data_IF_087815227619
#
_entry.id   IF_087815227619
#
_cell.length_a   1.000
_cell.length_b   1.000
_cell.length_c   1.000
_cell.angle_alpha   90.00
_cell.angle_beta   90.00
_cell.angle_gamma   90.00
#
_symmetry.space_group_name_H-M   'P 1'
#
loop_
_entity.id
_entity.type
_entity.pdbx_description
1 polymer ?
#
# COMPACT_ATOMS: atom_id res chain seq x y z
N UNK A 1 10.36 43.60 3.34
CA UNK A 1 10.88 42.33 3.32
C UNK A 1 10.82 41.17 2.56
N UNK A 2 11.76 41.12 1.77
CA UNK A 2 11.84 40.17 0.34
C UNK A 2 12.31 39.12 0.95
N UNK A 3 11.51 37.82 1.52
CA UNK A 3 11.35 36.75 1.45
C UNK A 3 12.10 35.92 0.41
N UNK A 4 13.48 35.25 1.07
CA UNK A 4 14.19 34.46 -0.45
C UNK A 4 13.91 33.12 -0.38
N UNK A 5 12.85 32.71 -1.06
CA UNK A 5 12.46 31.37 -1.50
C UNK A 5 13.71 30.13 -1.70
N UNK A 6 13.83 29.19 -0.22
CA UNK A 6 15.38 28.22 -0.41
C UNK A 6 15.03 27.42 -1.47
N UNK A 7 14.89 27.28 -2.49
CA UNK A 7 14.91 25.58 -3.33
C UNK A 7 16.19 24.97 -3.43
N UNK A 8 15.71 23.33 -2.86
CA UNK A 8 16.65 22.49 -2.84
C UNK A 8 16.66 21.52 -4.14
N UNK A 9 17.36 21.27 -4.95
CA UNK A 9 16.85 20.24 -5.70
C UNK A 9 17.23 18.65 -5.37
N UNK A 10 15.76 18.14 -5.42
CA UNK A 10 15.88 16.75 -4.68
C UNK A 10 16.29 15.55 -5.97
N UNK A 11 16.29 15.35 -7.08
CA UNK A 11 16.89 14.87 -8.57
C UNK A 11 17.95 14.19 -7.89
N UNK A 12 19.01 15.30 -6.72
CA UNK A 12 20.62 14.99 -6.89
C UNK A 12 20.57 13.73 -5.79
N UNK A 13 19.25 13.57 -5.20
CA UNK A 13 19.71 13.04 -3.65
C UNK A 13 19.04 11.28 -4.09
N UNK A 14 19.33 10.37 -3.01
CA UNK A 14 18.82 9.17 -3.29
C UNK A 14 17.15 9.26 -3.06
N UNK A 15 16.39 10.63 -2.76
CA UNK A 15 14.95 10.47 -2.60
C UNK A 15 14.50 11.50 -3.76
N UNK A 16 14.45 11.45 -4.69
CA UNK A 16 13.96 12.16 -5.72
C UNK A 16 12.40 12.73 -5.50
N UNK A 17 12.05 14.02 -5.40
CA UNK A 17 10.65 13.63 -4.82
C UNK A 17 10.17 13.32 -6.59
N UNK A 18 8.78 12.65 -6.23
CA UNK A 18 7.94 12.26 -7.20
C UNK A 18 6.15 11.97 -6.84
N UNK A 19 5.69 12.20 -7.66
CA UNK A 19 4.25 12.27 -7.44
C UNK A 19 3.66 13.79 -6.33
N UNK A 20 2.83 13.30 -5.58
CA UNK A 20 2.66 14.22 -4.35
C UNK A 20 3.52 15.01 -3.47
N UNK A 21 4.69 13.69 -3.61
CA UNK A 21 5.85 14.13 -2.33
C UNK A 21 6.63 15.68 -3.31
N UNK A 22 6.02 16.22 -4.25
CA UNK A 22 6.59 17.35 -5.09
C UNK A 22 6.22 18.51 -4.37
N UNK A 23 4.65 18.38 -3.77
CA UNK A 23 3.82 19.60 -3.29
C UNK A 23 4.15 19.50 -2.12
N UNK A 24 4.79 18.67 -1.00
CA UNK A 24 4.59 18.60 0.45
C UNK A 24 5.97 20.15 0.25
N UNK A 25 5.73 20.50 2.18
CA UNK A 25 6.49 21.46 2.67
C UNK A 25 7.75 20.80 2.87
N UNK A 26 9.05 21.47 3.14
CA UNK A 26 10.06 20.88 3.57
C UNK A 26 9.85 20.25 5.09
N UNK A 27 9.28 21.08 5.68
CA UNK A 27 9.45 20.64 7.10
C UNK A 27 8.43 19.49 7.19
N UNK A 28 7.33 18.64 6.53
CA UNK A 28 6.88 17.53 6.50
C UNK A 28 8.06 16.39 6.60
N UNK A 29 9.19 16.45 5.96
CA UNK A 29 10.21 15.75 6.21
C UNK A 29 11.32 16.02 7.18
N UNK A 30 11.79 16.91 6.77
CA UNK A 30 12.88 17.64 8.00
C UNK A 30 12.66 18.60 9.27
N UNK A 31 11.30 18.18 9.00
CA UNK A 31 11.36 19.28 10.82
C UNK A 31 10.55 18.18 11.47
N UNK A 32 10.90 17.09 11.68
CA UNK A 32 10.49 15.93 12.75
C UNK A 32 11.14 16.59 14.48
N UNK A 33 11.82 17.54 14.42
CA UNK A 33 11.69 18.28 15.36
C UNK A 33 11.34 19.77 15.63
N UNK A 34 10.21 19.89 16.45
CA UNK A 34 9.56 21.34 16.02
C UNK A 34 9.96 21.80 16.44
N UNK A 35 11.55 22.36 17.12
CA UNK A 35 12.15 23.26 17.42
C UNK A 35 13.45 23.60 16.29
N UNK A 36 13.32 23.31 15.45
CA UNK A 36 14.65 22.91 14.22
C UNK A 36 14.42 22.08 12.80
N UNK A 37 14.71 22.39 11.71
CA UNK A 37 14.39 21.04 10.89
C UNK A 37 16.13 21.26 10.31
N UNK A 38 16.04 19.66 10.32
CA UNK A 38 17.31 19.20 10.00
C UNK A 38 17.53 18.51 8.70
N UNK A 39 18.08 18.69 7.56
CA UNK A 39 18.35 18.36 6.17
C UNK A 39 19.32 17.26 6.04
N UNK A 40 19.15 16.63 7.19
CA UNK A 40 20.06 15.55 6.82
C UNK A 40 19.25 14.17 6.20
N UNK A 41 20.09 12.54 6.00
CA UNK A 41 19.51 11.90 5.15
C UNK A 41 18.41 11.38 6.24
N UNK A 42 17.18 10.78 5.53
CA UNK A 42 15.81 9.99 6.39
C UNK A 42 15.83 9.04 5.35
N UNK A 43 15.23 8.25 6.20
CA UNK A 43 14.86 7.15 5.72
C UNK A 43 13.99 7.08 4.51
N UNK A 44 14.10 5.87 3.84
CA UNK A 44 13.72 5.84 2.26
C UNK A 44 12.54 4.74 2.14
N UNK A 45 12.49 4.07 2.91
CA UNK A 45 10.98 3.23 2.94
C UNK A 45 10.27 4.07 3.26
N UNK A 46 8.86 3.38 2.88
CA UNK A 46 7.62 4.19 2.79
C UNK A 46 7.44 3.60 4.27
N UNK A 47 7.48 3.35 4.72
CA UNK A 47 6.86 2.74 5.91
C UNK A 47 7.58 3.36 7.05
N UNK A 48 8.74 3.84 6.91
CA UNK A 48 9.17 5.18 7.80
C UNK A 48 8.43 6.62 8.26
N UNK A 49 7.45 6.51 6.79
CA UNK A 49 6.42 7.74 7.09
C UNK A 49 5.24 7.56 7.32
N UNK A 50 4.86 6.27 6.45
CA UNK A 50 3.54 5.84 6.36
C UNK A 50 3.46 4.96 7.03
N UNK A 51 2.20 4.78 7.47
CA UNK A 51 1.35 3.66 8.26
C UNK A 51 1.48 2.51 7.24
N UNK A 52 1.76 1.75 7.58
CA UNK A 52 1.36 0.15 6.37
C UNK A 52 -0.01 -0.23 7.22
N UNK A 53 -0.90 -0.06 6.25
CA UNK A 53 -2.16 -0.40 6.91
C UNK A 53 -2.58 -1.88 6.12
N UNK A 54 -1.90 -2.41 5.86
CA UNK A 54 -1.71 -3.97 5.51
C UNK A 54 -1.03 -4.92 6.33
N UNK A 55 -0.31 -4.20 7.59
CA UNK A 55 -0.17 -4.47 9.02
C UNK A 55 0.77 -5.49 8.83
N UNK A 56 2.10 -5.54 7.38
CA UNK A 56 3.42 -6.09 7.23
C UNK A 56 2.54 -7.61 6.45
N UNK A 57 1.29 -7.95 6.32
CA UNK A 57 0.82 -8.91 5.58
C UNK A 57 1.88 -9.01 3.89
N UNK A 58 2.05 -8.15 3.61
CA UNK A 58 3.16 -7.62 1.91
C UNK A 58 4.93 -7.89 2.24
N UNK A 59 5.30 -8.00 3.87
CA UNK A 59 6.77 -8.37 3.96
C UNK A 59 7.31 -9.57 3.12
N UNK A 60 8.32 -9.34 2.93
CA UNK A 60 9.48 -10.50 2.05
C UNK A 60 10.05 -10.90 3.04
N UNK A 61 10.16 -12.05 2.79
CA UNK A 61 11.52 -12.81 3.53
C UNK A 61 12.78 -12.25 3.27
N UNK A 62 13.23 -11.70 2.67
CA UNK A 62 14.49 -11.56 2.08
C UNK A 62 14.27 -9.56 2.32
N UNK A 63 13.00 -8.96 3.04
CA UNK A 63 13.37 -7.52 3.04
C UNK A 63 12.42 -7.74 4.43
N UNK A 64 12.91 -7.22 5.83
CA UNK A 64 12.24 -6.60 7.19
C UNK A 64 11.09 -5.67 6.56
N UNK A 65 10.84 -5.10 5.64
CA UNK A 65 9.63 -4.26 5.86
C UNK A 65 8.98 -4.03 4.50
N UNK A 66 7.62 -3.16 4.44
CA UNK A 66 6.73 -3.73 2.77
C UNK A 66 7.53 -2.98 2.10
N UNK A 67 7.45 -3.57 0.80
CA UNK A 67 8.16 -2.96 -0.55
C UNK A 67 6.81 -2.27 -0.97
N UNK A 68 6.43 -1.01 -0.70
CA UNK A 68 4.84 -0.61 -1.37
C UNK A 68 4.68 -0.38 -2.29
N UNK A 69 6.46 0.13 -3.42
CA UNK A 69 6.15 0.59 -4.62
C UNK A 69 6.29 -0.39 -5.40
N UNK A 70 5.99 -1.82 -4.92
CA UNK A 70 5.93 -2.99 -6.10
C UNK A 70 4.71 -2.91 -6.18
N UNK A 71 3.44 -2.35 -5.42
CA UNK A 71 2.15 -2.12 -6.00
C UNK A 71 1.72 -0.83 -6.25
N UNK A 72 1.80 -0.02 -5.52
CA UNK A 72 1.90 1.57 -5.71
C UNK A 72 2.50 2.59 -5.67
N UNK A 73 2.40 3.67 -6.27
CA UNK A 73 2.87 4.99 -6.88
C UNK A 73 2.65 6.00 -5.77
N UNK A 74 3.83 7.13 -5.72
CA UNK A 74 3.53 8.34 -5.29
C UNK A 74 2.53 8.98 -5.66
N UNK A 75 1.95 9.19 -7.19
CA UNK A 75 1.18 9.86 -7.59
C UNK A 75 -0.13 9.77 -7.04
N UNK A 76 -0.54 8.74 -6.62
CA UNK A 76 -2.06 8.57 -5.96
C UNK A 76 -2.26 7.44 -5.72
N UNK A 77 -1.06 6.95 -4.63
CA UNK A 77 -1.15 5.65 -3.70
C UNK A 77 -2.02 4.45 -4.10
N UNK A 78 -3.05 4.87 -5.61
CA UNK A 78 -3.69 3.29 -5.87
C UNK A 78 -2.61 1.93 -6.29
N UNK A 79 -2.96 1.14 -6.15
CA UNK A 79 -2.18 -0.41 -6.50
C UNK A 79 -1.93 -0.32 -8.25
N UNK A 80 -1.47 0.65 -8.61
CA UNK A 80 -2.02 0.70 -10.10
C UNK A 80 -1.13 -0.82 -10.68
N UNK A 81 0.34 -1.22 -9.84
CA UNK A 81 1.45 -2.32 -10.39
C UNK A 81 0.69 -3.82 -10.08
N UNK A 82 -0.49 -3.68 -9.22
CA UNK A 82 -0.79 -4.65 -8.24
C UNK A 82 -1.48 -4.99 -9.74
N UNK A 83 -1.28 -6.82 -10.05
CA UNK A 83 -2.01 -7.31 -10.93
C UNK A 83 -2.23 -9.19 -10.20
N UNK A 84 -3.54 -8.91 -9.77
CA UNK A 84 -3.93 -10.09 -8.82
C UNK A 84 -3.74 -11.51 -9.39
N UNK A 85 -4.06 -11.83 -11.28
CA UNK A 85 -3.59 -12.96 -11.87
C UNK A 85 -2.06 -13.52 -12.07
N UNK A 86 -1.01 -12.02 -11.94
CA UNK A 86 0.13 -12.71 -12.07
C UNK A 86 1.04 -12.32 -10.46
N UNK A 87 0.14 -11.42 -9.71
CA UNK A 87 1.05 -11.75 -8.07
C UNK A 87 0.03 -12.84 -7.10
N UNK A 88 -0.59 -13.30 -7.59
CA UNK A 88 -1.17 -14.35 -6.47
C UNK A 88 -1.84 -16.08 -7.23
N UNK A 89 -1.61 -16.86 -6.38
CA UNK A 89 -1.74 -18.12 -6.81
C UNK A 89 -3.15 -18.53 -7.67
N UNK A 90 -4.17 -17.80 -7.18
CA UNK A 90 -5.70 -17.84 -7.55
C UNK A 90 -6.03 -17.02 -8.33
N UNK A 91 -6.42 -17.19 -9.71
CA UNK A 91 -6.50 -17.06 -10.90
C UNK A 91 -8.22 -16.07 -10.74
N UNK A 92 -8.44 -14.64 -11.30
CA UNK A 92 -9.40 -14.19 -11.19
C UNK A 92 -10.03 -14.69 -12.63
N UNK A 93 -11.04 -15.88 -12.88
CA UNK A 93 -11.61 -15.92 -14.03
C UNK A 93 -13.15 -16.01 -13.77
N UNK A 94 -13.67 -16.03 -15.09
CA UNK A 94 -15.63 -16.06 -15.45
C UNK A 94 -16.33 -14.95 -13.96
N UNK A 95 -17.01 -16.01 -13.24
CA UNK A 95 -17.65 -15.05 -12.43
C UNK A 95 -16.69 -14.03 -11.20
N UNK A 96 -15.36 -14.77 -10.76
CA UNK A 96 -14.44 -14.44 -9.76
C UNK A 96 -14.23 -12.53 -10.36
N UNK A 97 -14.34 -12.46 -11.86
CA UNK A 97 -13.49 -11.28 -12.10
C UNK A 97 -14.44 -9.83 -12.07
N UNK A 98 -15.94 -10.15 -11.24
CA UNK A 98 -16.50 -9.21 -10.57
C UNK A 98 -16.90 -9.28 -9.01
N UNK A 99 -16.24 -10.33 -8.80
CA UNK A 99 -16.26 -10.25 -7.04
C UNK A 99 -15.27 -9.33 -6.81
N UNK A 100 -15.87 -8.57 -5.83
CA UNK A 100 -15.45 -7.29 -4.95
C UNK A 100 -13.88 -8.07 -4.32
N UNK A 101 -13.03 -7.45 -3.95
CA UNK A 101 -12.18 -7.70 -3.63
C UNK A 101 -12.56 -8.19 -1.85
N UNK A 102 -13.43 -7.88 -0.95
CA UNK A 102 -14.11 -8.33 0.28
C UNK A 102 -14.95 -9.38 -0.07
N UNK A 103 -15.38 -9.86 -1.01
CA UNK A 103 -15.99 -10.89 -0.96
C UNK A 103 -15.24 -12.33 -0.93
N UNK A 104 -13.75 -11.94 -0.90
CA UNK A 104 -12.94 -13.33 -0.26
C UNK A 104 -12.00 -12.60 0.66
N UNK A 105 -11.50 -11.27 0.72
CA UNK A 105 -10.72 -10.43 1.97
C UNK A 105 -11.61 -10.26 2.77
N UNK A 106 -11.92 -10.75 4.13
CA UNK A 106 -12.93 -10.42 5.03
C UNK A 106 -12.07 -8.91 5.98
N UNK A 107 -12.42 -7.51 6.27
CA UNK A 107 -11.91 -6.97 7.00
C UNK A 107 -12.09 -7.87 8.79
N UNK A 108 -11.17 -7.46 8.76
CA UNK A 108 -10.76 -8.45 10.73
C UNK A 108 -10.37 -6.76 11.50
N UNK A 109 -10.30 -7.28 12.45
CA UNK A 109 -9.62 -6.13 13.53
C UNK A 109 -7.78 -6.73 14.46
N UNK A 110 -7.10 -5.98 14.38
CA UNK A 110 -5.85 -5.65 14.90
C UNK A 110 -5.22 -5.06 16.02
N UNK A 111 -5.47 -4.72 16.93
CA UNK A 111 -5.23 -4.08 18.00
C UNK A 111 -6.28 -3.06 18.13
N UNK A 112 -6.99 -3.03 18.21
CA UNK A 112 -8.57 -1.82 17.82
C UNK A 112 -8.32 -1.33 16.27
N UNK A 113 -7.55 -1.68 15.21
CA UNK A 113 -7.88 -1.01 14.00
C UNK A 113 -8.27 -1.64 12.91
N UNK A 114 -8.79 -1.84 12.27
CA UNK A 114 -9.74 -2.84 11.25
C UNK A 114 -8.39 -2.58 10.00
N UNK A 115 -8.68 -3.84 9.47
CA UNK A 115 -7.72 -3.97 8.25
C UNK A 115 -8.35 -5.01 7.49
N UNK A 116 -8.07 -5.26 6.21
CA UNK A 116 -8.13 -6.08 5.29
C UNK A 116 -7.34 -7.28 5.66
N UNK A 117 -7.86 -8.14 5.53
CA UNK A 117 -6.93 -9.77 6.04
C UNK A 117 -6.72 -10.24 4.29
N UNK A 118 -5.73 -9.99 3.77
CA UNK A 118 -5.24 -11.20 2.35
C UNK A 118 -4.91 -12.43 2.49
N UNK A 119 -4.08 -12.43 3.28
CA UNK A 119 -3.29 -13.87 3.65
C UNK A 119 -3.39 -14.73 5.34
N UNK A 120 -2.97 -15.57 5.40
CA UNK A 120 -3.20 -16.96 4.26
C UNK A 120 -5.17 -16.54 4.29
N UNK A 121 -5.25 -17.21 2.95
CA UNK A 121 -7.01 -17.57 2.63
C UNK A 121 -7.38 -18.86 2.06
N UNK A 122 -8.64 -19.73 2.24
CA UNK A 122 -8.28 -20.71 1.92
C UNK A 122 -8.74 -20.37 0.27
N UNK A 123 -8.37 -21.28 -0.43
CA UNK A 123 -8.70 -21.18 -1.95
C UNK A 123 -9.68 -22.48 -2.57
N UNK A 124 -10.15 -23.52 -1.40
CA UNK A 124 -11.00 -24.86 -1.92
C UNK A 124 -12.42 -24.13 -2.72
N UNK A 125 -13.27 -24.56 -3.21
CA UNK A 125 -14.08 -24.21 -3.82
C UNK A 125 -15.19 -23.69 -2.41
N UNK A 126 -15.13 -24.88 -1.79
CA UNK A 126 -16.41 -25.13 -0.70
C UNK A 126 -16.38 -24.07 0.54
N UNK A 127 -15.24 -23.52 0.48
CA UNK A 127 -14.57 -22.56 1.65
C UNK A 127 -15.30 -21.52 1.51
N UNK A 128 -15.68 -20.82 0.36
CA UNK A 128 -16.90 -19.80 0.00
C UNK A 128 -17.93 -19.81 -1.25
N UNK A 129 -18.02 -21.12 -1.00
CA UNK A 129 -19.17 -21.85 -1.88
C UNK A 129 -20.06 -23.42 -0.98
N UNK A 130 -19.56 -23.08 0.23
CA UNK A 130 -20.29 -24.24 1.32
C UNK A 130 -22.19 -23.91 1.48
N UNK A 131 -22.85 -23.09 1.15
CA UNK A 131 -24.09 -22.58 0.82
C UNK A 131 -24.56 -22.60 -0.59
N UNK A 132 -25.32 -24.07 -0.65
CA UNK A 132 -25.84 -24.52 -2.30
C UNK A 132 -26.75 -23.59 -3.14
N UNK A 133 -27.28 -22.60 -2.00
CA UNK A 133 -28.49 -21.29 -2.69
C UNK A 133 -27.63 -19.95 -3.35
N UNK A 134 -26.77 -20.32 -3.70
CA UNK A 134 -26.06 -19.12 -4.52
C UNK A 134 -25.36 -20.14 -5.94
N UNK A 135 -25.89 -21.22 -6.06
CA UNK A 135 -25.39 -22.08 -7.45
C UNK A 135 -26.68 -21.18 -8.58
N UNK A 136 -27.18 -20.22 -8.63
CA UNK A 136 -28.17 -19.30 -9.39
C UNK A 136 -27.72 -18.73 -10.06
N UNK A 137 -26.75 -19.12 -11.38
CA UNK A 137 -26.75 -18.20 -12.43
C UNK A 137 -26.60 -18.98 -13.48
N UNK A 138 -27.58 -18.61 -14.52
CA UNK A 138 -28.18 -19.09 -15.53
C UNK A 138 -26.90 -19.33 -16.97
N UNK A 139 -26.57 -20.85 -17.48
CA UNK A 139 -26.15 -20.79 -19.21
C UNK A 139 -26.18 -19.90 -19.70
#
# INVERSE_FOLDING_TARGET
QSWRQISYDHSQTKFPLEGKHKTIACRACHGKDEKEMKFVSLPLNCSECHEDIHRGQFVLESHPKTECSRCHTSADWKPEKFAHNRDTAFKLDGAHLKVACTGCHKQTVDSGKPYIKFKPLDTACNSCHSDKSIQGGKS
#
